data_IF_399388625822
#
_entry.id   IF_399388625822
#
_cell.length_a   1.000
_cell.length_b   1.000
_cell.length_c   1.000
_cell.angle_alpha   90.00
_cell.angle_beta   90.00
_cell.angle_gamma   90.00
#
_symmetry.space_group_name_H-M   'P 1'
#
loop_
_entity.id
_entity.type
_entity.pdbx_description
1 polymer ?
#
# COMPACT_ATOMS: atom_id res chain seq x y z
N UNK A 1 2.27 -10.29 -8.95
CA UNK A 1 2.32 -11.90 -7.89
C UNK A 1 3.64 -11.74 -7.35
N UNK A 2 3.56 -12.00 -5.67
CA UNK A 2 4.53 -12.17 -5.31
C UNK A 2 4.32 -13.48 -4.17
N UNK A 3 5.31 -13.98 -3.69
CA UNK A 3 5.34 -15.45 -2.73
C UNK A 3 5.54 -14.91 -1.63
N UNK A 4 4.60 -15.68 -0.58
CA UNK A 4 4.22 -15.77 0.89
C UNK A 4 4.45 -16.61 1.60
N UNK A 5 5.07 -16.92 2.91
CA UNK A 5 5.38 -17.99 3.67
C UNK A 5 3.97 -18.31 3.99
N UNK A 6 3.78 -19.94 3.46
CA UNK A 6 2.34 -20.59 3.76
C UNK A 6 2.05 -20.07 5.82
N UNK A 7 2.56 -19.85 6.53
CA UNK A 7 2.22 -19.71 7.92
C UNK A 7 1.54 -18.17 8.26
N UNK A 8 1.67 -16.91 7.36
CA UNK A 8 1.14 -15.79 7.39
C UNK A 8 -0.57 -15.88 6.65
N UNK A 9 -1.16 -15.67 7.11
CA UNK A 9 -2.89 -15.08 7.34
C UNK A 9 -3.09 -13.91 6.78
N UNK A 10 -3.96 -13.90 5.88
CA UNK A 10 -3.92 -12.44 5.03
C UNK A 10 -5.82 -12.26 5.07
N UNK A 11 -6.27 -11.48 6.06
CA UNK A 11 -7.75 -11.45 5.43
C UNK A 11 -8.30 -10.14 4.58
N UNK A 12 -9.23 -11.29 3.84
CA UNK A 12 -9.55 -10.10 2.47
C UNK A 12 -9.63 -8.90 2.49
N UNK A 13 -9.94 -7.87 3.52
CA UNK A 13 -9.89 -6.76 3.41
C UNK A 13 -8.65 -6.36 3.89
N UNK A 14 -7.20 -6.87 3.49
CA UNK A 14 -6.03 -6.58 3.46
C UNK A 14 -5.39 -5.34 2.82
N UNK A 15 -4.67 -4.12 2.75
CA UNK A 15 -4.41 -3.58 1.78
C UNK A 15 -3.30 -3.41 1.89
N UNK A 16 -2.99 -3.73 0.10
CA UNK A 16 -1.25 -3.89 -0.33
C UNK A 16 -0.78 -2.22 -0.39
N UNK A 17 -0.02 -1.59 -0.71
CA UNK A 17 0.64 -0.43 -0.98
C UNK A 17 2.18 -0.60 -1.45
N UNK A 18 2.92 0.25 -2.07
CA UNK A 18 3.99 0.30 -2.78
C UNK A 18 4.70 1.49 -1.88
N UNK A 19 5.49 1.15 -1.11
CA UNK A 19 6.41 2.44 -0.32
C UNK A 19 7.66 2.05 -1.21
N UNK A 20 8.05 3.64 -0.39
CA UNK A 20 9.60 3.88 -0.45
C UNK A 20 10.42 3.90 0.77
N UNK A 21 11.36 3.24 1.00
CA UNK A 21 12.52 2.95 2.03
C UNK A 21 12.77 4.62 2.35
N UNK A 22 12.12 5.04 3.53
CA UNK A 22 13.08 6.96 3.44
C UNK A 22 12.14 7.41 1.89
N UNK A 23 13.67 8.37 1.86
CA UNK A 23 12.57 9.80 1.03
C UNK A 23 13.31 8.98 -0.29
N UNK A 24 14.29 8.55 -0.53
CA UNK A 24 15.61 8.00 -2.30
C UNK A 24 15.34 6.62 -2.07
N UNK A 25 15.04 5.67 -0.46
CA UNK A 25 15.65 4.09 -1.06
C UNK A 25 14.91 3.22 -1.66
N UNK A 26 15.09 1.78 -1.59
CA UNK A 26 14.35 0.72 -1.93
C UNK A 26 12.83 0.63 -2.42
N UNK A 27 11.97 0.63 -3.15
CA UNK A 27 10.71 0.07 -3.24
C UNK A 27 10.02 -0.78 -2.60
N UNK A 28 9.00 -1.10 -1.74
CA UNK A 28 8.74 -2.76 -1.42
C UNK A 28 7.13 -2.38 -1.14
N UNK A 29 6.44 -3.94 -1.06
CA UNK A 29 5.02 -3.80 -1.17
C UNK A 29 5.02 -3.97 1.07
N UNK A 30 4.28 -2.73 1.08
CA UNK A 30 3.65 -3.35 2.45
C UNK A 30 2.07 -3.89 2.52
N UNK A 31 1.92 -4.74 3.28
CA UNK A 31 0.92 -5.60 3.54
C UNK A 31 0.03 -4.49 4.79
N UNK A 32 -1.09 -4.10 4.94
CA UNK A 32 -1.69 -3.98 6.17
C UNK A 32 -2.88 -4.92 6.68
N UNK A 33 -3.23 -5.51 7.62
CA UNK A 33 -3.95 -6.62 7.62
C UNK A 33 -5.39 -5.79 7.69
N UNK A 34 -6.34 -6.33 7.16
CA UNK A 34 -7.71 -6.28 7.97
C UNK A 34 -7.97 -6.93 9.47
N UNK A 35 -9.93 -6.26 9.23
CA UNK A 35 -10.12 -7.15 10.21
C UNK A 35 -11.26 -8.19 9.72
N UNK A 36 -10.92 -8.72 9.10
CA UNK A 36 -12.09 -9.79 8.26
C UNK A 36 -11.65 -11.10 8.80
N UNK A 37 -12.09 -11.78 9.26
CA UNK A 37 -12.30 -13.04 9.91
C UNK A 37 -12.31 -14.19 8.86
N UNK A 38 -12.41 -13.70 7.47
CA UNK A 38 -12.53 -14.35 6.08
C UNK A 38 -10.97 -14.45 5.43
N UNK A 39 -10.30 -15.48 5.11
CA UNK A 39 -8.59 -15.04 4.64
C UNK A 39 -8.70 -15.51 3.24
N UNK A 40 -7.67 -14.45 2.57
CA UNK A 40 -7.50 -15.11 1.15
C UNK A 40 -6.73 -16.28 1.22
N UNK A 41 -7.08 -16.85 0.07
CA UNK A 41 -7.07 -18.16 -0.04
C UNK A 41 -5.37 -18.04 -0.65
N UNK A 42 -4.31 -19.52 -1.20
CA UNK A 42 -3.77 -19.59 -1.87
C UNK A 42 -4.15 -19.16 -3.49
N UNK A 43 -3.30 -18.37 -4.03
CA UNK A 43 -3.73 -18.07 -5.58
C UNK A 43 -4.74 -16.25 -5.59
N UNK A 44 -5.21 -16.52 -4.18
CA UNK A 44 -6.18 -15.21 -4.33
C UNK A 44 -5.16 -13.92 -4.47
N UNK A 45 -6.27 -12.72 -4.33
CA UNK A 45 -5.71 -11.27 -4.50
C UNK A 45 -6.00 -10.26 -3.85
N UNK A 46 -5.30 -9.68 -3.25
CA UNK A 46 -5.54 -8.31 -2.71
C UNK A 46 -6.50 -7.43 -3.30
N UNK A 47 -7.62 -7.24 -2.99
CA UNK A 47 -8.26 -6.01 -3.69
C UNK A 47 -8.10 -4.49 -3.64
N UNK A 48 -8.01 -4.30 -2.15
CA UNK A 48 -7.63 -3.48 -1.67
C UNK A 48 -6.21 -2.50 -1.74
N UNK A 49 -6.01 -1.49 -2.76
CA UNK A 49 -4.31 -1.16 -3.01
C UNK A 49 -4.31 0.18 -2.56
N UNK A 50 -3.30 0.93 -2.75
CA UNK A 50 -3.05 2.40 -2.38
C UNK A 50 -1.78 2.91 -3.48
N UNK A 51 -2.25 3.69 -4.21
CA UNK A 51 -0.94 4.03 -4.63
C UNK A 51 0.53 4.83 -3.81
N UNK A 52 1.81 4.12 -5.09
CA UNK A 52 2.62 4.99 -3.92
C UNK A 52 2.51 6.71 -3.57
N UNK A 53 3.14 6.78 -2.57
CA UNK A 53 3.08 8.48 -2.27
C UNK A 53 4.24 9.21 -3.47
N UNK A 54 3.41 10.43 -4.50
CA UNK A 54 3.71 10.88 -5.12
C UNK A 54 4.63 12.06 -4.63
N UNK A 55 5.64 11.93 -4.18
CA UNK A 55 6.97 13.62 -3.63
C UNK A 55 6.91 14.91 -4.58
N UNK A 56 6.62 14.41 -5.89
CA UNK A 56 6.75 15.87 -6.61
C UNK A 56 5.03 16.45 -6.51
N UNK A 57 4.01 15.67 -6.98
CA UNK A 57 2.63 16.04 -6.59
C UNK A 57 2.51 16.86 -4.74
N UNK A 58 3.41 16.25 -3.99
CA UNK A 58 3.21 16.57 -2.63
C UNK A 58 3.97 17.85 -2.29
N UNK A 59 4.89 18.27 -3.01
CA UNK A 59 6.21 19.32 -3.38
C UNK A 59 5.01 20.47 -3.57
N UNK A 60 4.61 20.08 -5.06
CA UNK A 60 4.03 20.96 -5.94
C UNK A 60 2.63 21.68 -4.84
N UNK A 61 1.76 20.71 -4.79
CA UNK A 61 1.16 21.33 -3.55
C UNK A 61 1.54 22.16 -2.39
N UNK A 62 2.32 21.98 -1.86
CA UNK A 62 2.83 22.86 -1.21
C UNK A 62 3.61 24.06 -1.03
N UNK A 63 4.16 23.80 -2.68
CA UNK A 63 4.77 25.32 -3.05
C UNK A 63 3.66 26.08 -3.62
N UNK A 64 2.53 25.73 -4.14
CA UNK A 64 1.93 26.51 -5.23
C UNK A 64 0.59 26.79 -3.91
N UNK A 65 0.15 25.97 -3.17
CA UNK A 65 -0.53 25.72 -1.86
C UNK A 65 -2.10 25.40 -2.62
N UNK A 66 -2.87 24.89 -1.63
CA UNK A 66 -4.19 24.44 -2.27
C UNK A 66 -4.81 25.89 -2.59
N UNK A 67 -5.51 26.35 -3.96
CA UNK A 67 -6.28 27.50 -3.88
C UNK A 67 -6.73 28.15 -3.29
N UNK A 68 -6.99 28.83 -2.74
CA UNK A 68 -7.67 29.25 -1.57
C UNK A 68 -8.85 29.05 -1.83
N UNK A 69 -9.91 28.52 -1.07
CA UNK A 69 -11.11 28.81 -0.90
C UNK A 69 -11.12 30.53 -0.40
#
# INVERSE_FOLDING_TARGET
>A
TFLLNPEVKLPEDSIAAVKTKGLVGEKYVSITPGASERMIQPGGHIRETQPPFDLSDAIGRLIYGSPGK
#
